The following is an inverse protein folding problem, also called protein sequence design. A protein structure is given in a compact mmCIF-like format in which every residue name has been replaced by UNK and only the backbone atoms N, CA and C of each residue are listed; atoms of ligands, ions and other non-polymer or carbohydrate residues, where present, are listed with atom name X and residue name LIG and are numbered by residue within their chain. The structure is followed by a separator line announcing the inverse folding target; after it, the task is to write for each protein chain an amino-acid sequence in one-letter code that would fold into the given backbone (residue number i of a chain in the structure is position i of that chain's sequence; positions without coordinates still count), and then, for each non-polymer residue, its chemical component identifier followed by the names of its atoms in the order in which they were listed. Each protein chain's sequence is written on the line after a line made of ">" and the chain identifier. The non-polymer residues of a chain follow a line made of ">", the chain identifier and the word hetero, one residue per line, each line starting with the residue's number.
data_IF_261716826077
#
_entry.id   IF_261716826077
#
_cell.length_a   1.000
_cell.length_b   1.000
_cell.length_c   1.000
_cell.angle_alpha   90.00
_cell.angle_beta   90.00
_cell.angle_gamma   90.00
#
_symmetry.space_group_name_H-M   'P 1'
#
loop_
_entity.id
_entity.type
_entity.pdbx_description
1 polymer ?
#
# COMPACT_ATOMS: atom_id res chain seq x y z
N UNK A 1 20.32 -57.18 -0.78
CA UNK A 1 19.81 -56.05 0.16
C UNK A 1 19.61 -54.96 -0.69
N UNK A 2 17.65 -54.95 -0.99
CA UNK A 2 17.34 -54.22 -1.45
C UNK A 2 17.20 -52.91 -0.76
N UNK A 3 17.26 -51.64 -1.06
CA UNK A 3 17.62 -50.80 -0.83
C UNK A 3 15.89 -49.73 -1.11
N UNK A 4 14.91 -50.04 -0.80
CA UNK A 4 13.79 -49.13 -0.62
C UNK A 4 14.04 -47.73 -0.19
N UNK A 5 13.59 -46.42 -1.30
CA UNK A 5 13.38 -45.50 -1.32
C UNK A 5 12.36 -44.67 -0.14
N UNK A 6 12.42 -43.82 0.57
CA UNK A 6 11.32 -43.19 1.40
C UNK A 6 10.62 -42.68 0.80
N UNK A 7 9.18 -42.44 1.40
CA UNK A 7 7.94 -42.39 0.32
C UNK A 7 7.82 -41.07 0.51
N UNK A 8 8.49 -40.08 -0.48
CA UNK A 8 8.07 -38.52 -0.15
C UNK A 8 6.49 -38.33 0.62
N UNK A 9 6.85 -37.80 1.05
CA UNK A 9 5.56 -36.17 0.79
C UNK A 9 5.13 -35.65 -0.18
N UNK A 10 3.73 -35.59 -0.84
CA UNK A 10 3.45 -34.86 -2.17
C UNK A 10 2.72 -33.97 -1.37
N UNK A 11 2.64 -32.55 -2.18
CA UNK A 11 1.58 -31.71 -2.03
C UNK A 11 0.75 -31.87 -2.97
N UNK A 12 -0.84 -31.73 -1.48
CA UNK A 12 -1.97 -32.29 -1.90
C UNK A 12 -3.01 -30.90 -3.11
N UNK A 13 -2.03 -30.04 -3.35
CA UNK A 13 -2.24 -28.76 -4.46
C UNK A 13 -2.09 -29.20 -5.96
N UNK A 14 -0.58 -29.71 -5.76
CA UNK A 14 -0.27 -29.78 -7.31
C UNK A 14 1.15 -31.00 -7.22
N UNK A 15 0.97 -32.20 -6.73
CA UNK A 15 1.25 -33.18 -6.60
C UNK A 15 3.46 -33.31 -6.78
N UNK A 16 3.65 -32.11 -6.31
CA UNK A 16 5.10 -32.23 -6.83
C UNK A 16 5.93 -32.77 -4.64
N UNK A 17 6.96 -33.36 -5.20
CA UNK A 17 7.33 -33.91 -4.19
C UNK A 17 8.11 -32.83 -3.26
N UNK A 18 8.17 -32.83 -1.85
CA UNK A 18 8.62 -32.00 -0.79
C UNK A 18 9.47 -32.39 0.24
N UNK A 19 10.22 -31.75 0.73
CA UNK A 19 11.76 -31.99 0.76
C UNK A 19 11.56 -31.96 2.44
N UNK A 20 10.49 -31.53 3.13
CA UNK A 20 10.68 -30.86 4.66
C UNK A 20 8.82 -31.45 4.95
N UNK A 21 9.04 -32.27 6.28
CA UNK A 21 8.04 -32.21 6.99
C UNK A 21 7.15 -31.41 7.29
N UNK A 22 6.30 -30.15 6.65
CA UNK A 22 5.70 -29.39 7.23
C UNK A 22 4.67 -30.03 6.66
N UNK A 23 3.87 -29.95 8.00
CA UNK A 23 2.28 -31.19 8.09
C UNK A 23 1.50 -31.34 7.05
N UNK A 24 1.21 -32.64 6.49
CA UNK A 24 0.62 -32.53 5.58
C UNK A 24 -0.74 -32.36 4.93
N UNK A 25 -1.27 -31.26 5.70
CA UNK A 25 -2.43 -30.51 5.58
C UNK A 25 -1.76 -29.21 4.88
N UNK A 26 -1.02 -28.56 5.01
CA UNK A 26 -0.52 -27.05 4.33
C UNK A 26 0.51 -27.39 3.11
N UNK A 27 0.13 -26.99 1.92
CA UNK A 27 0.39 -27.63 0.66
C UNK A 27 2.12 -27.24 0.23
N UNK A 28 2.02 -27.59 -0.48
CA UNK A 28 4.12 -26.86 -0.77
C UNK A 28 3.95 -25.66 -0.29
N UNK A 29 5.09 -24.99 -0.39
CA UNK A 29 5.42 -23.24 -0.24
C UNK A 29 4.96 -22.81 -1.24
N UNK A 30 5.67 -23.14 -2.60
CA UNK A 30 5.33 -22.85 -4.11
C UNK A 30 3.32 -22.59 -4.43
N UNK A 31 2.11 -23.77 -3.87
CA UNK A 31 1.62 -23.92 -3.39
C UNK A 31 0.46 -22.51 -2.81
N UNK A 32 1.43 -22.61 -1.84
CA UNK A 32 0.84 -21.47 -0.31
C UNK A 32 1.12 -20.28 -1.00
N UNK A 33 2.36 -19.89 -1.34
CA UNK A 33 2.72 -18.43 -2.70
C UNK A 33 1.58 -18.23 -3.48
N UNK A 34 1.11 -19.52 -4.51
CA UNK A 34 0.12 -18.55 -5.75
C UNK A 34 -0.75 -18.92 -4.85
N UNK A 35 -1.51 -19.47 -3.78
CA UNK A 35 -2.69 -19.07 -3.16
C UNK A 35 -2.84 -17.69 -2.67
N UNK A 36 -1.89 -17.50 -2.14
CA UNK A 36 -1.55 -15.97 -1.67
C UNK A 36 -1.50 -14.89 -3.02
N UNK A 37 -1.07 -15.66 -4.11
CA UNK A 37 -1.29 -14.34 -5.45
C UNK A 37 -2.66 -14.96 -6.10
N UNK A 38 -3.27 -15.60 -5.96
CA UNK A 38 -4.47 -15.70 -6.20
C UNK A 38 -5.72 -14.93 -5.98
N UNK A 39 -5.43 -14.41 -4.60
CA UNK A 39 -7.30 -13.63 -4.55
C UNK A 39 -6.86 -12.19 -4.87
N UNK A 40 -6.47 -12.21 -6.38
CA UNK A 40 -6.26 -11.16 -7.22
C UNK A 40 -6.86 -10.97 -8.20
N UNK A 41 -7.61 -11.52 -8.40
CA UNK A 41 -8.89 -11.02 -9.29
C UNK A 41 -10.48 -11.68 -9.21
N UNK A 42 -11.23 -11.01 -9.15
CA UNK A 42 -12.93 -11.23 -9.48
C UNK A 42 -13.24 -11.21 -8.14
N UNK A 43 -13.61 -9.78 -7.55
CA UNK A 43 -15.10 -9.80 -7.44
C UNK A 43 -15.39 -7.88 -7.67
N UNK A 44 -16.01 -8.26 -9.03
CA UNK A 44 -16.76 -7.31 -9.60
C UNK A 44 -17.81 -6.65 -9.01
N UNK A 45 -17.28 -5.16 -9.13
CA UNK A 45 -18.15 -3.78 -9.00
C UNK A 45 -19.71 -3.85 -8.08
N UNK A 46 -20.11 -2.81 -7.40
CA UNK A 46 -21.26 -2.65 -6.47
C UNK A 46 -21.46 -3.12 -5.34
N UNK A 47 -20.21 -2.48 -4.23
CA UNK A 47 -20.99 -1.81 -2.71
C UNK A 47 -20.16 -0.62 -2.66
N UNK A 48 -21.33 0.33 -2.55
CA UNK A 48 -21.43 1.71 -2.13
C UNK A 48 -20.15 2.14 -1.28
N UNK A 49 -19.30 1.90 -1.32
CA UNK A 49 -18.00 2.87 -0.40
C UNK A 49 -18.56 4.72 -0.81
N UNK A 50 -19.18 4.76 -0.13
CA UNK A 50 -19.83 5.88 -0.29
C UNK A 50 -18.49 7.11 0.47
N UNK A 51 -17.60 7.37 -0.75
CA UNK A 51 -16.36 7.85 -0.62
C UNK A 51 -16.83 9.54 0.75
N UNK A 52 -16.94 9.39 1.57
CA UNK A 52 -17.16 10.66 2.81
C UNK A 52 -16.30 11.89 2.07
N UNK A 53 -17.33 12.85 1.62
CA UNK A 53 -17.01 13.81 0.93
C UNK A 53 -15.78 14.75 1.56
N UNK A 54 -16.09 14.72 2.87
CA UNK A 54 -15.32 15.65 4.03
C UNK A 54 -14.63 14.22 5.29
N UNK A 55 -13.66 14.20 6.07
CA UNK A 55 -13.22 13.94 7.12
C UNK A 55 -12.34 14.76 8.00
N UNK A 56 -13.01 15.28 8.78
CA UNK A 56 -12.58 16.38 9.66
C UNK A 56 -11.95 17.72 8.48
N UNK A 57 -11.50 18.52 8.68
CA UNK A 57 -10.72 19.48 7.92
C UNK A 57 -9.97 19.09 6.62
N UNK A 58 -10.33 17.68 5.99
CA UNK A 58 -10.09 17.46 5.17
C UNK A 58 -11.12 16.78 3.88
N UNK A 59 -10.62 18.25 2.36
CA UNK A 59 -11.85 17.31 1.85
C UNK A 59 -11.67 17.00 0.33
N UNK A 60 -12.07 16.03 0.34
CA UNK A 60 -11.94 14.73 -1.59
C UNK A 60 -12.34 15.78 -2.38
N UNK A 61 -10.83 15.87 -3.36
CA UNK A 61 -11.28 16.66 -4.52
C UNK A 61 -12.10 15.69 -5.54
N UNK A 62 -12.63 16.03 -6.72
CA UNK A 62 -13.12 15.10 -7.63
C UNK A 62 -12.88 15.98 -8.74
N UNK A 63 -12.91 14.63 -9.73
CA UNK A 63 -12.62 15.36 -11.37
C UNK A 63 -13.45 16.02 -12.28
N UNK A 64 -13.67 16.48 -13.35
CA UNK A 64 -14.64 16.93 -13.94
C UNK A 64 -15.85 16.47 -14.36
N UNK A 65 -15.37 15.01 -14.21
CA UNK A 65 -16.69 14.03 -14.12
C UNK A 65 -17.43 13.59 -12.41
N UNK A 66 -17.20 14.37 -11.78
CA UNK A 66 -17.54 14.10 -10.52
C UNK A 66 -17.41 13.15 -9.51
N UNK A 67 -15.84 12.17 -10.55
CA UNK A 67 -15.54 11.22 -9.45
C UNK A 67 -14.13 11.62 -8.28
N UNK A 68 -13.97 11.46 -7.63
CA UNK A 68 -12.99 11.26 -6.48
C UNK A 68 -11.48 11.42 -7.06
N UNK A 69 -10.84 11.95 -6.68
CA UNK A 69 -9.33 11.69 -7.80
C UNK A 69 -8.56 10.65 -6.89
N UNK A 70 -8.45 9.92 -6.80
CA UNK A 70 -7.81 8.54 -6.54
C UNK A 70 -6.62 8.87 -7.10
N UNK A 71 -5.36 8.63 -6.31
CA UNK A 71 -3.74 8.66 -6.36
C UNK A 71 -3.31 6.96 -6.75
N UNK A 72 -3.68 5.96 -5.95
CA UNK A 72 -3.67 4.94 -5.87
C UNK A 72 -4.14 3.78 -4.57
N UNK A 73 -4.27 2.82 -5.08
CA UNK A 73 -4.84 1.73 -4.00
C UNK A 73 -4.28 0.91 -3.44
N UNK A 74 -4.26 0.30 -2.63
CA UNK A 74 -3.16 -0.73 -1.74
C UNK A 74 -3.99 -1.56 -0.89
N UNK A 75 -3.19 -2.43 -0.12
CA UNK A 75 -4.10 -3.14 0.67
C UNK A 75 -5.08 -3.09 1.70
N UNK A 76 -4.48 -1.88 2.17
CA UNK A 76 -5.13 -0.89 3.65
C UNK A 76 -6.09 -0.22 3.08
N UNK A 77 -6.39 0.18 1.66
CA UNK A 77 -7.74 0.92 0.92
C UNK A 77 -6.76 2.20 0.06
N UNK A 78 -7.41 3.27 -0.43
CA UNK A 78 -7.38 4.10 -1.43
C UNK A 78 -6.79 5.73 -0.74
N UNK A 79 -5.96 5.91 -1.36
CA UNK A 79 -5.21 7.25 -1.12
C UNK A 79 -6.13 8.12 -2.01
N UNK A 80 -6.57 9.08 -1.82
CA UNK A 80 -7.28 10.25 -2.48
C UNK A 80 -6.45 11.72 -2.77
N UNK A 81 -6.61 13.05 -3.85
CA UNK A 81 -6.23 14.07 -3.45
C UNK A 81 -7.17 14.66 -2.82
N UNK A 82 -6.88 15.30 -2.01
CA UNK A 82 -7.46 16.37 -0.78
C UNK A 82 -7.37 17.70 -0.91
N UNK A 83 -7.82 18.55 -0.10
CA UNK A 83 -7.68 19.48 0.50
C UNK A 83 -7.52 19.56 2.05
N UNK A 84 -6.88 19.90 2.80
CA UNK A 84 -6.80 21.04 4.19
C UNK A 84 -7.36 21.89 4.48
N UNK A 85 -8.70 22.17 4.48
CA UNK A 85 -9.28 23.84 4.14
C UNK A 85 -8.97 24.37 5.51
N UNK A 86 -8.90 24.13 6.71
CA UNK A 86 -8.36 24.47 7.37
C UNK A 86 -6.62 25.51 7.38
N UNK A 87 -6.29 24.59 6.97
CA UNK A 87 -4.62 25.15 6.23
C UNK A 87 -4.29 25.42 4.77
N UNK A 88 -5.64 25.40 4.00
CA UNK A 88 -5.61 25.83 2.48
C UNK A 88 -4.44 25.30 1.93
N UNK A 89 -4.05 23.41 2.07
CA UNK A 89 -3.06 23.16 1.33
C UNK A 89 -3.51 22.10 0.85
N UNK A 90 -3.43 21.58 -0.87
CA UNK A 90 -2.97 20.31 -0.82
C UNK A 90 -2.60 18.84 -0.25
N UNK A 91 -2.94 17.39 -0.08
CA UNK A 91 -2.83 16.60 0.97
C UNK A 91 -3.46 15.33 -0.21
N UNK A 92 -2.22 14.30 0.32
CA UNK A 92 -2.71 12.99 -0.09
C UNK A 92 -3.33 12.26 1.03
N UNK A 93 -5.09 12.52 1.36
CA UNK A 93 -5.62 11.64 1.78
C UNK A 93 -5.94 10.01 2.06
N UNK A 94 -5.15 9.10 2.78
CA UNK A 94 -5.05 8.05 2.86
C UNK A 94 -6.50 7.46 3.60
N UNK A 95 -7.76 6.75 2.93
CA UNK A 95 -8.99 5.98 3.30
C UNK A 95 -8.43 4.58 3.89
N UNK A 96 -8.89 4.51 4.87
CA UNK A 96 -8.26 3.02 5.28
C UNK A 96 -9.87 1.73 5.10
N UNK A 97 -9.82 0.88 4.45
CA UNK A 97 -10.43 -0.08 4.72
C UNK A 97 -11.12 -0.57 5.83
N UNK A 98 -13.05 -0.74 5.96
CA UNK A 98 -13.66 -0.90 7.21
C UNK A 98 -13.26 -2.14 7.43
N UNK A 99 -13.35 -3.10 6.87
CA UNK A 99 -12.78 -4.64 6.97
C UNK A 99 -11.74 -4.20 7.43
N UNK A 100 -10.57 -3.84 7.08
CA UNK A 100 -9.28 -4.06 7.81
C UNK A 100 -9.10 -3.13 9.67
N UNK A 101 -9.99 -2.36 9.62
CA UNK A 101 -10.13 -1.47 10.54
C UNK A 101 -11.07 -2.53 11.98
N UNK A 102 -12.40 -3.31 11.43
CA UNK A 102 -13.21 -4.03 11.80
C UNK A 102 -12.38 -5.42 12.33
N UNK A 103 -11.80 -6.50 11.15
CA UNK A 103 -11.41 -7.94 11.48
C UNK A 103 -10.25 -8.29 12.33
N UNK A 104 -9.77 -7.32 13.11
CA UNK A 104 -8.56 -7.71 13.99
C UNK A 104 -8.43 -6.53 15.01
N UNK A 105 -8.50 -6.79 16.63
CA UNK A 105 -7.92 -5.14 17.35
C UNK A 105 -6.62 -5.63 17.10
N UNK A 106 -5.66 -6.10 16.72
CA UNK A 106 -4.41 -6.05 16.29
C UNK A 106 -4.11 -5.60 15.04
N UNK A 107 -5.17 -4.68 14.03
CA UNK A 107 -4.59 -4.46 12.63
C UNK A 107 -4.85 -3.34 13.03
N UNK A 108 -6.07 -2.75 13.38
CA UNK A 108 -5.78 -1.39 13.69
C UNK A 108 -4.84 -0.42 14.71
N UNK A 109 -4.34 -1.72 15.57
CA UNK A 109 -3.15 -1.12 16.61
C UNK A 109 -1.84 -1.27 15.88
N UNK A 110 -1.61 -2.11 15.15
CA UNK A 110 -0.78 -2.02 14.09
C UNK A 110 -0.79 -1.36 13.04
N UNK A 111 -1.71 -0.51 12.66
CA UNK A 111 -1.54 0.63 11.74
C UNK A 111 -1.75 1.83 12.28
N UNK A 112 -2.03 2.29 13.60
CA UNK A 112 -1.77 3.36 14.46
C UNK A 112 -0.11 3.54 14.86
N UNK A 113 0.08 2.18 15.13
CA UNK A 113 1.72 1.96 15.34
C UNK A 113 3.03 2.60 13.92
N UNK A 114 2.05 2.09 13.16
CA UNK A 114 2.87 2.58 11.39
C UNK A 114 2.73 4.19 11.41
N UNK A 115 1.49 4.27 11.65
CA UNK A 115 1.11 6.17 11.43
C UNK A 115 2.13 6.83 11.94
N UNK A 116 1.72 6.55 13.40
CA UNK A 116 3.25 7.20 14.80
C UNK A 116 4.50 7.27 14.18
N UNK A 117 5.05 5.72 13.78
CA UNK A 117 6.36 5.71 13.05
C UNK A 117 6.64 6.58 11.91
N UNK A 118 5.78 6.30 11.14
CA UNK A 118 5.90 7.30 9.86
C UNK A 118 5.63 9.00 10.27
N UNK A 119 4.88 9.02 11.15
CA UNK A 119 4.79 10.67 11.92
C UNK A 119 5.81 11.31 12.56
N UNK A 120 6.62 10.07 12.62
CA UNK A 120 8.29 10.22 13.48
C UNK A 120 9.38 10.83 12.19
N UNK A 121 9.19 9.79 11.39
CA UNK A 121 10.17 10.43 10.24
C UNK A 121 10.01 11.40 9.97
N UNK A 122 11.24 12.78 9.67
CA UNK A 122 11.59 13.63 8.74
C UNK A 122 12.66 13.47 7.93
N UNK A 123 12.54 13.38 6.95
CA UNK A 123 13.36 13.34 5.97
C UNK A 123 12.87 13.67 4.36
N UNK A 124 13.78 14.44 3.77
CA UNK A 124 13.57 14.93 1.97
C UNK A 124 13.05 14.27 1.40
N UNK A 125 12.83 12.81 1.46
CA UNK A 125 12.46 11.77 0.36
C UNK A 125 11.55 10.80 0.97
N UNK A 126 10.97 11.45 2.47
CA UNK A 126 9.78 10.55 3.08
C UNK A 126 8.76 11.66 3.33
N UNK A 127 7.80 11.37 2.55
CA UNK A 127 6.16 11.91 2.62
C UNK A 127 5.68 11.99 4.09
N UNK A 128 5.84 13.39 4.77
CA UNK A 128 5.49 13.80 6.14
C UNK A 128 4.26 13.54 6.67
N UNK A 129 4.18 13.17 7.58
CA UNK A 129 2.49 13.01 8.10
C UNK A 129 2.02 13.53 8.86
N UNK A 130 1.02 14.39 8.26
CA UNK A 130 0.36 15.09 8.96
C UNK A 130 -0.56 15.48 9.91
N UNK A 131 -1.38 14.21 9.96
CA UNK A 131 -2.36 13.58 10.92
C UNK A 131 -3.01 12.26 10.77
N UNK A 132 -3.52 11.46 11.57
CA UNK A 132 -3.78 10.60 11.82
C UNK A 132 -5.12 10.70 12.70
N UNK A 133 -6.37 10.05 11.91
CA UNK A 133 -7.29 10.10 12.93
C UNK A 133 -8.72 9.19 12.33
N UNK A 134 -9.28 9.11 13.20
CA UNK A 134 -11.05 8.64 12.93
C UNK A 134 -12.16 9.42 12.58
N UNK A 135 -12.75 9.83 11.57
CA UNK A 135 -13.91 10.39 11.88
C UNK A 135 -14.92 9.87 12.91
N UNK A 136 -15.41 10.31 13.72
CA UNK A 136 -16.29 9.92 15.47
C UNK A 136 -17.60 10.12 14.22
N UNK A 137 -18.01 9.85 13.59
CA UNK A 137 -19.34 10.16 12.80
C UNK A 137 -19.34 8.90 12.01
N UNK A 138 -18.80 8.52 11.38
CA UNK A 138 -18.27 7.80 10.37
C UNK A 138 -17.45 6.07 10.58
N UNK A 139 -16.86 6.21 11.76
CA UNK A 139 -15.45 5.66 11.99
C UNK A 139 -14.61 4.78 10.93
N UNK A 140 -14.70 6.17 10.17
CA UNK A 140 -13.52 6.11 8.93
C UNK A 140 -12.20 6.49 9.63
N UNK A 141 -11.31 5.46 9.53
CA UNK A 141 -10.04 5.82 9.79
C UNK A 141 -9.24 6.42 8.42
N UNK A 142 -8.08 7.64 8.94
CA UNK A 142 -7.50 8.33 7.64
C UNK A 142 -6.06 8.57 7.97
N UNK A 143 -5.67 9.11 7.19
CA UNK A 143 -3.88 9.33 7.12
C UNK A 143 -3.89 10.68 6.14
N UNK A 144 -3.65 11.80 6.65
CA UNK A 144 -3.32 12.93 5.76
C UNK A 144 -2.19 12.73 5.61
N UNK A 145 -1.09 12.89 4.68
CA UNK A 145 0.05 13.20 4.46
C UNK A 145 0.77 14.49 3.11
N UNK A 146 1.67 14.83 3.04
CA UNK A 146 2.16 15.29 2.10
C UNK A 146 2.04 14.70 0.63
N UNK A 147 1.36 15.85 -0.02
CA UNK A 147 0.67 15.31 -1.48
C UNK A 147 2.17 15.52 -2.22
N UNK A 148 2.63 14.01 -2.62
CA UNK A 148 3.96 14.62 -3.67
C UNK A 148 3.76 14.50 -5.39
N UNK A 149 3.96 15.58 -5.90
CA UNK A 149 4.10 15.67 -6.86
C UNK A 149 4.90 15.46 -7.95
N UNK A 150 4.66 14.65 -8.71
CA UNK A 150 5.67 13.51 -9.62
C UNK A 150 4.98 12.27 -10.76
N UNK A 151 6.12 11.51 -10.66
CA UNK A 151 5.22 10.18 -11.29
C UNK A 151 5.71 9.02 -10.14
N UNK A 152 5.07 8.23 -9.68
CA UNK A 152 5.27 7.01 -9.51
C UNK A 152 6.25 6.01 -10.40
N UNK A 153 7.00 5.38 -9.23
CA UNK A 153 7.55 4.70 -9.55
C UNK A 153 7.11 3.66 -10.65
N UNK A 154 6.27 3.13 -10.60
CA UNK A 154 5.61 2.40 -11.49
C UNK A 154 5.51 2.83 -12.95
N UNK A 155 5.02 3.70 -12.92
CA UNK A 155 5.30 5.00 -14.34
C UNK A 155 6.49 5.00 -14.93
N UNK A 156 7.41 5.30 -14.00
CA UNK A 156 8.63 5.60 -14.51
C UNK A 156 9.34 4.62 -14.83
N UNK A 157 9.28 3.34 -14.34
CA UNK A 157 10.37 1.80 -14.45
C UNK A 157 9.13 0.62 -14.59
N UNK A 158 8.47 1.07 -15.90
CA UNK A 158 7.36 -0.22 -16.45
C UNK A 158 8.18 -1.34 -16.30
N UNK A 159 7.35 -2.48 -15.59
CA UNK A 159 7.95 -3.94 -15.52
C UNK A 159 8.03 -4.62 -16.17
N UNK A 160 8.83 -4.51 -17.49
CA UNK A 160 9.94 -4.59 -18.69
C UNK A 160 10.91 -4.46 -19.04
N UNK A 161 11.51 -2.69 -18.06
CA UNK A 161 12.78 -2.37 -18.56
C UNK A 161 13.09 -2.50 -17.11
N UNK A 162 14.12 -3.06 -16.81
CA UNK A 162 15.43 -3.29 -16.13
C UNK A 162 16.01 -1.51 -16.22
N UNK A 163 15.72 -0.94 -15.30
CA UNK A 163 16.40 0.61 -15.13
C UNK A 163 18.10 0.15 -15.20
N UNK A 164 19.04 0.15 -16.21
CA UNK A 164 20.56 0.00 -16.14
C UNK A 164 20.54 0.95 -15.43
N UNK A 165 21.99 0.42 -14.07
CA UNK A 165 21.71 1.31 -13.23
C UNK A 165 22.59 2.84 -13.65
N UNK A 166 21.69 3.39 -14.08
CA UNK A 166 22.44 4.86 -14.26
C UNK A 166 23.37 5.38 -12.73
N UNK A 167 24.65 5.07 -12.34
CA UNK A 167 25.01 5.36 -11.33
C UNK A 167 24.57 7.39 -11.30
N UNK A 168 24.22 7.99 -10.78
CA UNK A 168 23.87 9.04 -10.12
C UNK A 168 25.47 9.60 -9.79
N UNK A 169 26.32 10.32 -10.83
CA UNK A 169 27.09 11.28 -10.80
C UNK A 169 26.73 12.50 -10.37
N UNK A 170 27.12 12.61 -8.66
CA UNK A 170 27.08 13.63 -7.88
C UNK A 170 27.60 14.82 -9.08
N UNK A 171 26.80 15.70 -10.01
CA UNK A 171 27.01 16.69 -10.90
C UNK A 171 26.78 18.50 -9.75
N UNK A 172 28.77 18.20 -9.17
CA UNK A 172 28.24 19.55 -8.30
C UNK A 172 28.15 20.78 -8.98
N UNK A 173 27.24 21.72 -9.00
CA UNK A 173 27.67 23.03 -9.76
C UNK A 173 28.18 23.63 -9.13
N UNK A 174 29.62 23.51 -9.21
CA UNK A 174 29.93 25.04 -8.39
C UNK A 174 29.80 26.15 -9.46
N UNK A 175 28.85 27.36 -8.69
CA UNK A 175 28.79 28.14 -9.56
C UNK A 175 29.43 29.37 -8.50
N UNK A 176 30.12 30.07 -9.04
CA UNK A 176 30.86 31.25 -8.58
C UNK A 176 30.11 32.04 -8.54
N UNK A 177 30.19 32.92 -7.49
CA UNK A 177 29.61 34.80 -7.34
C UNK A 177 30.97 35.25 -7.45
N UNK A 178 31.54 36.26 -8.12
CA UNK A 178 32.17 36.82 -8.26
C UNK A 178 31.18 38.25 -8.43
N UNK A 179 30.99 39.40 -6.99
CA UNK A 179 31.22 40.70 -7.49
C UNK A 179 31.73 41.11 -6.26
#
# INVERSE_FOLDING_TARGET
>A
MSFSPPSGVVCAKCSARVETTASADFGCLACWLQAGLEESSQVAAEEHEQVPKSLGSYFILKQPDGSPWALGRGAMGVTYRAEDVSLRRPVALKLINADFAQHGAGARERFVREARAAASLRHPNVATVYQFGIDEETGQCFCAMELIEGETLDERVPSRGKSRPRFWSRRSRASSIAT
#
